data_IF_256903470943
#
_entry.id   IF_256903470943
#
_cell.length_a   1.000
_cell.length_b   1.000
_cell.length_c   1.000
_cell.angle_alpha   90.00
_cell.angle_beta   90.00
_cell.angle_gamma   90.00
#
_symmetry.space_group_name_H-M   'P 1'
#
loop_
_entity.id
_entity.type
_entity.pdbx_description
1 polymer ?
#
# COMPACT_ATOMS: atom_id res chain seq x y z
N UNK A 1 -9.72 4.34 -10.67
CA UNK A 1 -10.77 3.82 -9.55
C UNK A 1 -10.98 5.03 -8.96
N UNK A 2 -10.02 5.80 -8.71
CA UNK A 2 -9.38 7.58 -8.60
C UNK A 2 -10.22 8.31 -8.68
N UNK A 3 -11.06 8.52 -10.23
CA UNK A 3 -12.55 9.37 -10.16
C UNK A 3 -13.51 9.31 -9.38
N UNK A 4 -13.56 7.90 -9.18
CA UNK A 4 -14.84 7.45 -8.08
C UNK A 4 -14.99 8.03 -7.00
N UNK A 5 -13.71 8.06 -6.37
CA UNK A 5 -13.69 8.46 -4.79
C UNK A 5 -13.34 10.34 -4.74
N UNK A 6 -13.15 10.49 -5.62
CA UNK A 6 -13.33 12.13 -6.07
C UNK A 6 -14.83 12.39 -6.17
N UNK A 7 -15.14 11.73 -6.77
CA UNK A 7 -16.67 12.35 -6.78
C UNK A 7 -17.79 11.85 -5.17
N UNK A 8 -17.04 10.98 -4.20
CA UNK A 8 -18.10 11.03 -3.18
C UNK A 8 -17.91 12.27 -2.26
N UNK A 9 -18.68 12.65 -1.45
CA UNK A 9 -19.37 13.80 -0.68
C UNK A 9 -18.51 14.17 0.62
N UNK A 10 -18.18 13.25 0.81
CA UNK A 10 -16.88 13.67 2.62
C UNK A 10 -16.26 12.34 2.55
N UNK A 11 -15.62 12.61 3.22
CA UNK A 11 -14.14 11.92 3.78
C UNK A 11 -14.46 10.33 4.65
N UNK A 12 -16.01 10.32 5.46
CA UNK A 12 -17.04 9.08 6.10
C UNK A 12 -16.95 8.50 4.87
N UNK A 13 -17.59 8.90 3.70
CA UNK A 13 -17.93 7.94 2.34
C UNK A 13 -16.91 7.61 1.78
N UNK A 14 -16.06 8.19 1.37
CA UNK A 14 -14.40 7.47 0.99
C UNK A 14 -14.02 6.20 1.99
N UNK A 15 -13.91 6.81 3.03
CA UNK A 15 -13.27 5.85 3.67
C UNK A 15 -14.25 4.59 3.50
N UNK A 16 -16.00 4.91 4.08
CA UNK A 16 -16.53 3.32 4.13
C UNK A 16 -16.77 2.69 2.39
N UNK A 17 -16.50 3.45 1.45
CA UNK A 17 -16.29 2.77 -0.16
C UNK A 17 -14.89 1.79 0.10
N UNK A 18 -13.62 2.44 0.61
CA UNK A 18 -12.46 2.28 0.37
C UNK A 18 -12.65 0.77 0.88
N UNK A 19 -13.51 0.46 2.33
CA UNK A 19 -13.79 -0.43 3.45
C UNK A 19 -14.44 -1.99 2.91
N UNK A 20 -14.97 -0.84 1.54
CA UNK A 20 -15.89 -2.33 0.82
C UNK A 20 -15.22 -2.96 -0.72
N UNK A 21 -14.47 -2.79 -0.83
CA UNK A 21 -13.75 -2.86 -2.34
C UNK A 21 -12.88 -3.98 -2.07
N UNK A 22 -12.66 -4.70 -3.07
CA UNK A 22 -11.75 -5.79 -2.91
C UNK A 22 -10.62 -5.61 -2.53
N UNK A 23 -9.58 -6.26 -1.59
CA UNK A 23 -8.28 -5.95 -1.26
C UNK A 23 -7.63 -5.73 -2.07
N UNK A 24 -6.86 -6.77 -3.05
CA UNK A 24 -6.02 -6.63 -4.06
C UNK A 24 -5.93 -5.27 -5.21
N UNK A 25 -7.75 -4.33 -5.50
CA UNK A 25 -8.14 -3.59 -5.85
C UNK A 25 -7.79 -2.78 -5.31
N UNK A 26 -7.73 -2.43 -3.51
CA UNK A 26 -7.07 -1.17 -2.97
C UNK A 26 -6.19 -1.35 -2.75
N UNK A 27 -4.91 -2.34 -2.69
CA UNK A 27 -3.77 -2.46 -3.30
C UNK A 27 -3.13 -1.67 -4.32
N UNK A 28 -3.91 -2.12 -5.52
CA UNK A 28 -3.29 -1.40 -6.63
C UNK A 28 -3.64 0.63 -7.05
N UNK A 29 -5.00 0.62 -6.41
CA UNK A 29 -5.70 2.09 -5.96
C UNK A 29 -4.45 2.84 -4.98
N UNK A 30 -3.69 2.04 -4.18
CA UNK A 30 -2.88 3.22 -3.45
C UNK A 30 -1.23 3.51 -4.27
N UNK A 31 -1.23 2.48 -5.34
CA UNK A 31 0.19 2.80 -6.51
C UNK A 31 -0.76 3.57 -7.54
N UNK A 32 -1.90 3.62 -7.82
CA UNK A 32 -2.52 4.29 -8.66
C UNK A 32 -2.30 6.00 -8.36
N UNK A 33 -3.03 6.02 -7.15
CA UNK A 33 -2.63 7.05 -6.13
C UNK A 33 -1.28 8.14 -6.25
N UNK A 34 0.09 7.52 -6.22
CA UNK A 34 1.15 7.78 -6.36
C UNK A 34 1.50 7.94 -7.60
N UNK A 35 0.83 7.04 -8.56
CA UNK A 35 1.41 7.63 -10.03
C UNK A 35 0.57 8.74 -10.25
N UNK A 36 -0.78 9.04 -10.43
CA UNK A 36 -1.22 10.06 -10.53
C UNK A 36 -0.67 11.49 -9.56
N UNK A 37 0.11 11.66 -9.11
CA UNK A 37 1.12 12.39 -8.59
C UNK A 37 2.49 12.48 -8.67
N UNK A 38 3.09 11.94 -10.24
CA UNK A 38 4.18 11.83 -10.32
C UNK A 38 4.92 10.57 -9.75
N UNK A 39 4.55 9.96 -8.76
CA UNK A 39 5.58 9.21 -8.46
C UNK A 39 6.07 7.74 -9.24
N UNK A 40 6.71 7.29 -9.66
CA UNK A 40 7.10 5.60 -10.16
C UNK A 40 6.64 4.93 -9.23
N UNK A 41 6.16 4.00 -9.50
CA UNK A 41 5.80 2.63 -8.91
C UNK A 41 6.32 1.25 -9.35
N UNK A 42 6.27 0.96 -8.33
CA UNK A 42 6.71 -0.84 -8.82
C UNK A 42 5.53 -1.85 -8.04
N UNK A 43 5.47 -2.45 -9.33
CA UNK A 43 4.09 -3.36 -8.70
C UNK A 43 4.67 -4.81 -8.26
N UNK A 44 4.23 -5.66 -7.90
CA UNK A 44 4.66 -7.55 -7.31
C UNK A 44 4.26 -8.11 -8.42
N UNK A 45 4.88 -8.90 -8.49
CA UNK A 45 4.72 -10.14 -9.79
C UNK A 45 3.57 -11.08 -9.36
N UNK A 46 3.49 -11.20 -8.58
CA UNK A 46 2.55 -12.31 -7.71
C UNK A 46 2.24 -11.60 -6.47
N UNK A 47 0.68 -12.11 -5.89
CA UNK A 47 0.24 -11.54 -5.04
C UNK A 47 0.21 -12.52 -3.24
N UNK A 48 1.46 -13.69 -3.53
CA UNK A 48 1.52 -14.42 -2.69
C UNK A 48 2.76 -14.90 -2.51
N UNK A 49 4.02 -14.70 -1.74
CA UNK A 49 5.15 -15.07 -0.98
C UNK A 49 5.71 -14.02 -0.64
N UNK A 50 5.25 -13.01 -0.82
CA UNK A 50 6.78 -11.95 -0.04
C UNK A 50 6.28 -11.42 1.17
N UNK A 51 5.47 -11.85 2.37
CA UNK A 51 5.10 -11.19 3.80
C UNK A 51 4.56 -10.70 3.71
N UNK A 52 3.71 -10.10 2.55
CA UNK A 52 2.97 -8.56 2.65
C UNK A 52 3.56 -7.17 2.74
N UNK A 53 4.57 -7.22 1.51
CA UNK A 53 4.66 -6.28 0.55
C UNK A 53 3.78 -6.01 -0.14
N UNK A 54 2.74 -5.08 -0.68
CA UNK A 54 1.77 -4.99 -1.40
C UNK A 54 2.13 -4.26 -2.56
N UNK A 55 2.92 -3.26 -2.77
CA UNK A 55 3.58 -2.37 -3.55
C UNK A 55 4.83 -1.23 -3.17
N UNK A 56 5.39 -0.75 -4.36
CA UNK A 56 6.84 -0.13 -3.78
C UNK A 56 6.45 1.18 -4.53
N UNK A 57 6.86 2.04 -4.10
CA UNK A 57 7.17 3.74 -4.46
C UNK A 57 8.77 4.22 -4.88
N UNK A 58 9.12 4.79 -5.55
CA UNK A 58 10.16 6.03 -5.76
C UNK A 58 10.04 7.35 -5.73
N UNK A 59 10.73 7.59 -4.61
CA UNK A 59 10.18 9.08 -3.93
C UNK A 59 11.82 9.60 -3.75
N UNK A 60 12.19 10.58 -4.88
CA UNK A 60 13.37 10.90 -5.32
C UNK A 60 14.14 9.84 -5.10
N UNK A 61 15.67 10.04 -4.25
CA UNK A 61 16.77 8.94 -4.30
C UNK A 61 15.93 7.49 -3.93
N UNK A 62 14.56 7.49 -2.94
CA UNK A 62 14.70 6.42 -1.61
C UNK A 62 13.42 5.43 -2.63
N UNK A 63 13.70 3.87 -2.33
CA UNK A 63 12.55 3.18 -2.59
C UNK A 63 11.63 3.28 -1.32
N UNK A 64 10.53 2.93 -1.16
CA UNK A 64 9.89 3.22 -0.40
C UNK A 64 8.79 1.64 -0.25
N UNK A 65 8.69 1.03 0.67
CA UNK A 65 7.94 -0.40 0.38
C UNK A 65 6.73 -0.15 1.15
N UNK A 66 5.50 -0.58 0.22
CA UNK A 66 4.15 -0.30 0.90
C UNK A 66 3.26 -1.79 1.58
N UNK A 67 2.95 -1.45 2.65
CA UNK A 67 1.79 -2.54 2.85
C UNK A 67 0.33 -1.52 3.07
N UNK A 68 -1.12 -2.37 2.57
CA UNK A 68 -2.00 -1.87 2.69
C UNK A 68 -3.02 -2.89 3.72
N UNK A 69 -3.43 -1.99 4.37
CA UNK A 69 -4.76 -2.85 5.05
C UNK A 69 -5.85 -1.64 5.29
N UNK A 70 -7.17 -2.44 5.42
CA UNK A 70 -8.31 -1.63 5.12
C UNK A 70 -8.85 -2.45 6.42
N UNK A 71 -8.57 -1.40 7.78
CA UNK A 71 -8.95 -1.58 8.82
C UNK A 71 -10.29 -1.16 9.16
N UNK A 72 -10.93 -1.87 9.61
CA UNK A 72 -12.45 -1.79 10.56
C UNK A 72 -12.44 -0.96 12.07
N UNK A 73 -11.12 -0.84 12.36
CA UNK A 73 -10.76 -0.36 14.11
C UNK A 73 -9.65 0.00 14.48
N UNK A 74 -8.83 0.35 15.03
CA UNK A 74 -7.49 0.62 15.41
C UNK A 74 -6.54 -0.28 14.44
N UNK A 75 -5.32 0.49 13.72
CA UNK A 75 -4.24 -0.91 13.37
C UNK A 75 -3.61 -1.24 14.62
N UNK A 76 -3.70 -2.47 14.57
CA UNK A 76 -2.88 -3.41 15.75
C UNK A 76 -1.38 -3.22 15.62
N UNK A 77 -0.38 -3.08 16.71
CA UNK A 77 0.90 -2.80 17.07
C UNK A 77 1.56 -4.07 15.96
N UNK A 78 1.46 -5.62 16.60
CA UNK A 78 1.57 -6.56 15.82
C UNK A 78 1.92 -5.72 14.29
N UNK A 79 1.03 -5.51 13.65
CA UNK A 79 1.13 -5.54 12.09
C UNK A 79 2.22 -4.51 11.58
N UNK A 80 2.64 -3.43 12.86
CA UNK A 80 3.56 -2.25 12.00
C UNK A 80 5.16 -3.37 12.86
N UNK A 81 4.93 -4.09 13.22
CA UNK A 81 6.31 -4.59 13.88
C UNK A 81 6.49 -5.67 12.94
N UNK A 82 5.39 -6.65 12.59
CA UNK A 82 5.88 -7.51 11.19
C UNK A 82 6.36 -6.83 10.26
N UNK A 83 5.84 -5.67 9.79
CA UNK A 83 6.34 -5.16 8.77
C UNK A 83 7.75 -4.40 8.89
N UNK A 84 8.28 -3.83 10.15
CA UNK A 84 9.21 -3.29 10.53
C UNK A 84 10.41 -4.63 10.15
N UNK A 85 10.21 -5.80 10.72
CA UNK A 85 10.85 -6.80 10.74
C UNK A 85 11.21 -7.48 9.11
N UNK A 86 9.93 -7.13 8.26
CA UNK A 86 10.03 -7.72 7.08
C UNK A 86 11.58 -6.45 6.17
N UNK A 87 11.24 -4.99 6.59
CA UNK A 87 11.65 -3.94 5.95
C UNK A 87 13.58 -4.14 6.39
N UNK A 88 13.74 -4.66 8.24
CA UNK A 88 14.98 -4.97 8.31
C UNK A 88 15.82 -6.27 7.62
N UNK A 89 15.13 -7.37 7.32
CA UNK A 89 15.65 -8.28 6.15
C UNK A 89 15.52 -8.16 4.71
N UNK A 90 14.74 -7.24 4.29
CA UNK A 90 14.55 -7.06 2.73
C UNK A 90 16.45 -6.25 2.76
N UNK A 91 16.53 -5.27 3.63
CA UNK A 91 17.76 -4.22 3.42
C UNK A 91 19.16 -5.07 3.41
N UNK A 92 19.27 -6.03 4.39
CA UNK A 92 20.16 -6.97 4.24
C UNK A 92 20.54 -8.07 3.23
N UNK A 93 19.34 -8.44 2.48
CA UNK A 93 19.60 -8.70 1.08
C UNK A 93 20.37 -8.13 -0.61
N UNK A 94 20.05 -6.60 -0.16
CA UNK A 94 20.52 -5.87 -0.91
C UNK A 94 22.11 -5.70 -0.71
N UNK A 95 23.01 -6.23 -0.20
CA UNK A 95 24.38 -6.01 0.46
C UNK A 95 25.41 -7.32 -0.08
N UNK A 96 24.45 -8.15 -0.89
CA UNK A 96 24.72 -9.44 -0.95
C UNK A 96 25.00 -9.77 -2.60
#
# INVERSE_FOLDING_TARGET
MLERIKTLPGFPQKINYLRKIDPFVFEELLLEGFEAHGFRTIRNKRYTGDGGIDGQVIIGKYRYLIQAKRYRGHIALQHVQEFEKLLKEGANKSEM
#
